data_IF_376288130866
#
_entry.id   IF_376288130866
#
_cell.length_a   1.000
_cell.length_b   1.000
_cell.length_c   1.000
_cell.angle_alpha   90.00
_cell.angle_beta   90.00
_cell.angle_gamma   90.00
#
_symmetry.space_group_name_H-M   'P 1'
#
loop_
_entity.id
_entity.type
_entity.pdbx_description
1 polymer ?
#
# COMPACT_ATOMS: atom_id res chain seq x y z
N UNK A 1 -28.02 0.39 6.62
CA UNK A 1 -26.77 -0.81 6.10
C UNK A 1 -25.77 -0.55 5.27
N UNK A 2 -26.72 0.51 4.33
CA UNK A 2 -25.99 0.93 2.82
C UNK A 2 -25.01 2.82 3.50
N UNK A 3 -25.31 3.05 4.56
CA UNK A 3 -25.08 4.40 5.01
C UNK A 3 -24.21 4.55 5.20
N UNK A 4 -22.97 3.73 6.10
CA UNK A 4 -21.50 3.68 6.31
C UNK A 4 -20.77 4.05 5.05
N UNK A 5 -21.50 2.99 4.02
CA UNK A 5 -19.95 2.29 2.69
C UNK A 5 -20.42 3.84 2.00
N UNK A 6 -21.71 4.36 1.85
CA UNK A 6 -22.29 5.37 1.04
C UNK A 6 -21.53 6.49 1.87
N UNK A 7 -22.05 6.64 2.92
CA UNK A 7 -21.57 7.95 3.78
C UNK A 7 -19.65 8.39 3.38
N UNK A 8 -18.85 6.64 3.34
CA UNK A 8 -17.60 6.75 3.21
C UNK A 8 -17.02 7.27 1.56
N UNK A 9 -18.11 6.79 0.84
CA UNK A 9 -17.65 7.25 -0.82
C UNK A 9 -18.12 8.79 -0.85
N UNK A 10 -19.28 9.31 -0.14
CA UNK A 10 -19.84 10.89 -0.48
C UNK A 10 -19.12 11.60 0.33
N UNK A 11 -18.53 11.52 1.70
CA UNK A 11 -18.03 12.53 2.36
C UNK A 11 -17.35 13.33 1.24
N UNK A 12 -17.38 14.48 1.36
CA UNK A 12 -16.98 15.81 1.21
C UNK A 12 -15.72 16.16 1.97
N UNK A 13 -14.26 16.60 1.90
CA UNK A 13 -13.60 17.20 2.65
C UNK A 13 -12.95 18.17 2.28
N UNK A 14 -13.48 19.13 0.39
CA UNK A 14 -12.56 19.57 0.10
C UNK A 14 -14.08 20.12 -1.19
N UNK A 15 -13.33 21.01 -1.84
CA UNK A 15 -14.10 22.08 -3.14
C UNK A 15 -14.13 21.34 -4.46
N UNK A 16 -12.94 20.73 -4.66
CA UNK A 16 -12.97 19.91 -6.12
C UNK A 16 -13.10 18.28 -6.19
N UNK A 17 -13.34 17.90 -7.27
CA UNK A 17 -13.86 16.17 -7.26
C UNK A 17 -14.28 15.63 -5.82
N UNK A 18 -15.22 15.77 -5.53
CA UNK A 18 -16.08 15.50 -3.62
C UNK A 18 -15.16 15.79 -2.76
N UNK A 19 -13.85 16.20 -3.16
CA UNK A 19 -12.63 16.74 -1.94
C UNK A 19 -12.21 15.22 -1.94
N UNK A 20 -11.99 14.30 -2.97
CA UNK A 20 -11.13 13.23 -2.84
C UNK A 20 -9.94 13.83 -2.92
N UNK A 21 -9.61 15.18 -3.61
CA UNK A 21 -8.49 15.06 -3.95
C UNK A 21 -7.88 16.53 -3.10
N UNK A 22 -6.89 16.91 -2.76
CA UNK A 22 -6.56 18.13 -2.18
C UNK A 22 -5.00 18.56 -3.30
N UNK A 23 -5.03 19.65 -3.91
CA UNK A 23 -4.00 19.81 -4.72
C UNK A 23 -3.16 18.45 -4.95
N UNK A 24 -4.00 17.85 -6.02
CA UNK A 24 -3.54 16.64 -7.03
C UNK A 24 -3.24 15.69 -5.85
N UNK A 25 -3.39 15.61 -4.90
CA UNK A 25 -3.18 14.13 -3.61
C UNK A 25 -4.51 13.90 -2.96
N UNK A 26 -4.50 12.36 -3.12
CA UNK A 26 -5.23 11.98 -2.67
C UNK A 26 -6.08 12.72 -0.92
N UNK A 27 -6.80 13.23 -0.15
CA UNK A 27 -7.41 13.65 1.24
C UNK A 27 -6.81 11.84 1.68
N UNK A 28 -5.93 13.00 2.84
CA UNK A 28 -5.29 11.50 3.88
C UNK A 28 -6.51 11.23 4.75
N UNK A 29 -7.43 11.84 5.12
CA UNK A 29 -8.41 11.87 5.95
C UNK A 29 -9.51 10.90 5.63
N UNK A 30 -9.97 10.62 4.25
CA UNK A 30 -10.28 10.25 3.55
C UNK A 30 -9.83 8.60 3.23
N UNK A 31 -8.63 8.70 2.55
CA UNK A 31 -7.40 7.15 3.02
C UNK A 31 -8.06 6.70 4.31
N UNK A 32 -7.49 7.42 5.13
CA UNK A 32 -7.69 6.65 6.93
C UNK A 32 -8.90 6.21 7.01
N UNK A 33 -9.76 6.65 6.65
CA UNK A 33 -11.00 6.56 7.04
C UNK A 33 -12.11 5.27 5.81
N UNK A 34 -11.31 5.01 4.64
CA UNK A 34 -11.67 4.02 4.27
C UNK A 34 -10.65 2.99 4.56
N UNK A 35 -9.45 2.95 4.97
CA UNK A 35 -8.73 2.12 5.61
C UNK A 35 -9.19 1.34 6.70
N UNK A 36 -9.85 2.44 7.60
CA UNK A 36 -11.06 1.85 8.91
C UNK A 36 -11.87 1.11 8.76
N UNK A 37 -12.48 1.23 7.26
CA UNK A 37 -13.95 0.61 6.97
C UNK A 37 -13.22 -1.16 6.45
N UNK A 38 -12.06 -1.08 6.39
CA UNK A 38 -10.96 -2.45 6.11
C UNK A 38 -11.47 -3.48 7.65
N UNK A 39 -11.42 -2.58 8.80
CA UNK A 39 -11.41 -3.67 10.32
C UNK A 39 -12.57 -3.47 10.33
N UNK A 40 -14.22 -3.26 9.78
CA UNK A 40 -15.51 -3.84 9.85
C UNK A 40 -15.95 -4.68 9.30
N UNK A 41 -15.38 -5.82 8.66
CA UNK A 41 -15.49 -7.13 7.31
C UNK A 41 -15.79 -6.16 5.93
N UNK A 42 -15.91 -7.53 5.18
CA UNK A 42 -15.56 -7.29 3.83
C UNK A 42 -16.97 -6.41 3.41
N UNK A 43 -18.41 -6.46 4.53
CA UNK A 43 -19.83 -5.96 3.56
C UNK A 43 -19.41 -4.47 3.93
N UNK A 44 -18.15 -3.94 4.55
CA UNK A 44 -18.18 -2.54 4.72
C UNK A 44 -16.77 -1.99 3.51
N UNK A 45 -16.64 -2.83 2.57
CA UNK A 45 -15.88 -2.28 2.01
C UNK A 45 -16.32 -1.32 0.60
N UNK A 46 -15.95 -0.26 0.20
CA UNK A 46 -15.73 0.08 -0.85
C UNK A 46 -15.72 -0.63 -2.10
N UNK A 47 -16.50 -0.18 -3.05
CA UNK A 47 -16.27 -0.89 -4.13
C UNK A 47 -15.39 -0.39 -5.01
N UNK A 48 -15.09 -1.39 -6.02
CA UNK A 48 -13.72 -1.31 -6.67
C UNK A 48 -13.83 0.13 -7.76
N UNK A 49 -15.13 0.21 -8.56
CA UNK A 49 -15.29 1.80 -8.86
C UNK A 49 -14.51 3.03 -8.74
N UNK A 50 -14.83 2.79 -7.08
CA UNK A 50 -14.41 4.14 -6.52
C UNK A 50 -12.69 4.35 -6.43
N UNK A 51 -12.06 3.05 -6.62
CA UNK A 51 -10.50 2.94 -6.77
C UNK A 51 -9.56 2.97 -8.62
N UNK A 52 -10.72 3.10 -9.22
CA UNK A 52 -10.83 3.28 -10.83
C UNK A 52 -10.26 4.80 -10.92
N UNK A 53 -11.42 5.53 -10.59
CA UNK A 53 -10.58 6.93 -10.39
C UNK A 53 -9.38 7.43 -10.33
N UNK A 54 -9.00 6.97 -8.90
CA UNK A 54 -8.38 7.25 -8.05
C UNK A 54 -6.91 6.57 -9.11
N UNK A 55 -6.80 5.42 -9.78
CA UNK A 55 -5.90 5.04 -10.04
C UNK A 55 -5.52 5.46 -11.67
N UNK A 56 -6.32 6.19 -12.15
CA UNK A 56 -6.09 6.87 -13.61
C UNK A 56 -6.15 7.93 -13.56
N UNK A 57 -6.64 8.88 -12.72
CA UNK A 57 -6.91 10.38 -12.63
C UNK A 57 -5.30 11.16 -11.70
N UNK A 58 -4.58 10.88 -11.39
CA UNK A 58 -3.28 11.45 -11.07
C UNK A 58 -2.57 10.34 -10.86
N UNK A 59 -1.04 11.43 -10.31
CA UNK A 59 0.30 10.52 -10.22
C UNK A 59 0.07 9.90 -8.79
N UNK A 60 0.29 8.31 -8.62
CA UNK A 60 0.27 7.66 -7.46
C UNK A 60 1.50 7.82 -6.37
N UNK A 61 1.48 8.90 -5.46
CA UNK A 61 2.84 8.83 -4.54
C UNK A 61 2.94 7.55 -3.61
N UNK A 62 3.78 7.94 -2.94
CA UNK A 62 4.31 6.43 -1.99
C UNK A 62 3.13 6.04 -0.95
N UNK A 63 2.36 6.94 -0.16
CA UNK A 63 1.54 6.94 0.70
C UNK A 63 0.35 6.11 0.12
N UNK A 64 -0.45 6.83 -1.17
CA UNK A 64 -1.57 6.18 -1.86
C UNK A 64 -0.93 4.77 -2.26
N UNK A 65 -0.34 4.48 -2.92
CA UNK A 65 0.20 3.31 -3.35
C UNK A 65 -0.07 1.93 -2.09
N UNK A 66 0.79 2.30 -1.13
CA UNK A 66 1.09 1.77 0.10
C UNK A 66 -0.40 1.54 0.86
N UNK A 67 -1.57 2.56 0.85
CA UNK A 67 -2.61 2.74 1.48
C UNK A 67 -3.39 1.57 0.98
N UNK A 68 -3.02 1.75 -0.63
CA UNK A 68 -4.08 1.14 -1.61
C UNK A 68 -3.58 -0.92 -1.49
N UNK A 69 -2.45 -1.06 -1.53
CA UNK A 69 -2.29 -2.54 -1.25
C UNK A 69 -2.68 -2.74 0.32
N UNK A 70 -2.18 -2.08 1.13
CA UNK A 70 -3.47 -2.07 2.07
C UNK A 70 -4.61 -2.76 2.43
N UNK A 71 -5.55 -1.84 1.45
CA UNK A 71 -6.29 -2.14 1.30
C UNK A 71 -7.40 -3.33 0.77
N UNK A 72 -6.57 -3.37 -0.26
CA UNK A 72 -6.78 -4.36 -1.55
C UNK A 72 -6.62 -5.75 -0.76
N UNK A 73 -5.63 -6.21 0.23
CA UNK A 73 -4.62 -7.15 0.90
C UNK A 73 -5.24 -8.31 -0.56
N UNK A 74 -5.67 -9.52 0.24
CA UNK A 74 -5.33 -10.60 -0.81
C UNK A 74 -7.13 -10.60 -1.29
N UNK A 75 -7.92 -9.72 -1.40
CA UNK A 75 -9.39 -9.51 -1.54
C UNK A 75 -9.01 -9.77 -3.11
N UNK A 76 -10.53 -11.05 -3.12
CA UNK A 76 -10.20 -11.61 -5.24
C UNK A 76 -10.83 -10.21 -6.20
N UNK A 77 -11.99 -9.19 -5.07
CA UNK A 77 -12.65 -8.45 -5.82
C UNK A 77 -11.62 -6.94 -5.88
N UNK A 78 -10.53 -7.03 -5.89
CA UNK A 78 -9.28 -5.88 -6.11
C UNK A 78 -8.19 -6.43 -6.80
N UNK A 79 -8.37 -8.08 -7.44
CA UNK A 79 -7.39 -8.28 -8.03
C UNK A 79 -6.80 -7.63 -8.92
N UNK A 80 -7.33 -7.29 -9.77
CA UNK A 80 -7.41 -6.41 -10.99
C UNK A 80 -6.47 -5.00 -11.09
N UNK A 81 -6.60 -4.36 -9.87
CA UNK A 81 -6.62 -3.42 -9.69
C UNK A 81 -4.91 -3.58 -9.10
N UNK A 82 -4.80 -4.70 -8.12
CA UNK A 82 -3.73 -5.11 -7.69
C UNK A 82 -2.33 -5.16 -8.46
N UNK A 83 -2.63 -5.84 -9.93
CA UNK A 83 -1.99 -5.68 -11.01
C UNK A 83 -1.85 -4.43 -11.46
N UNK A 84 -2.39 -3.61 -11.60
CA UNK A 84 -2.36 -2.21 -11.97
C UNK A 84 -1.40 -1.42 -11.03
N UNK A 85 -1.54 -1.61 -9.83
CA UNK A 85 -0.44 -0.85 -8.54
C UNK A 85 0.65 -1.53 -8.95
N UNK A 86 1.01 -2.82 -8.89
CA UNK A 86 2.02 -3.48 -9.57
C UNK A 86 3.19 -3.08 -10.48
N UNK A 87 2.30 -2.75 -11.70
CA UNK A 87 2.57 -2.36 -13.20
C UNK A 87 3.17 -0.49 -12.72
N UNK A 88 2.63 0.10 -12.04
CA UNK A 88 2.54 1.07 -11.36
C UNK A 88 3.92 1.64 -10.52
N UNK A 89 3.85 0.66 -9.85
CA UNK A 89 5.13 0.67 -8.81
C UNK A 89 6.60 0.07 -9.44
N UNK A 90 6.16 -0.64 -10.47
CA UNK A 90 7.76 -1.11 -11.26
C UNK A 90 7.86 0.23 -12.57
N UNK A 91 6.94 1.08 -12.69
CA UNK A 91 7.13 2.58 -13.58
C UNK A 91 7.95 3.74 -12.79
N UNK A 92 7.42 3.65 -11.43
CA UNK A 92 8.00 4.35 -10.78
C UNK A 92 9.84 3.96 -10.07
N UNK A 93 9.82 2.92 -10.09
CA UNK A 93 11.09 2.31 -9.20
C UNK A 93 11.97 2.17 -10.27
N UNK A 94 11.65 2.00 -11.46
CA UNK A 94 12.89 1.02 -12.57
C UNK A 94 13.56 2.25 -13.22
N UNK A 95 12.85 3.02 -13.91
CA UNK A 95 13.53 4.19 -14.59
C UNK A 95 14.77 4.89 -14.45
N UNK A 96 14.66 5.21 -13.10
CA UNK A 96 16.46 5.73 -12.07
C UNK A 96 16.00 5.02 -10.48
N UNK A 97 16.36 3.79 -10.35
CA UNK A 97 16.35 3.13 -9.38
C UNK A 97 17.23 3.81 -8.50
N UNK A 98 16.78 4.71 -7.88
CA UNK A 98 17.39 6.16 -7.01
C UNK A 98 17.26 6.28 -5.89
N UNK A 99 17.52 4.58 -4.85
CA UNK A 99 17.03 4.71 -3.63
C UNK A 99 17.80 5.56 -2.87
N UNK A 100 19.08 5.65 -2.75
CA UNK A 100 20.14 6.64 -2.08
C UNK A 100 19.70 7.98 -2.18
N UNK A 101 18.99 8.49 -3.59
CA UNK A 101 18.78 10.39 -3.67
C UNK A 101 17.33 10.90 -3.43
N UNK A 102 16.39 9.31 -3.67
CA UNK A 102 14.88 9.24 -3.09
C UNK A 102 14.67 8.66 -1.97
N UNK A 103 14.29 9.66 -0.99
CA UNK A 103 13.60 9.04 0.32
C UNK A 103 12.01 8.51 0.11
N UNK A 104 11.51 8.84 -0.93
CA UNK A 104 9.81 8.64 -1.44
C UNK A 104 10.33 7.03 -2.12
N UNK A 105 10.74 6.95 -2.96
CA UNK A 105 11.07 5.31 -3.60
C UNK A 105 12.06 4.43 -2.54
N UNK A 106 12.42 4.56 -1.95
CA UNK A 106 13.31 3.80 -0.80
C UNK A 106 12.52 3.39 0.11
N UNK A 107 11.34 4.05 0.56
CA UNK A 107 10.39 3.53 1.21
C UNK A 107 9.56 2.72 0.65
N UNK A 108 8.94 3.31 -0.92
CA UNK A 108 8.16 2.45 -1.49
C UNK A 108 8.82 0.93 -1.80
N UNK A 109 9.90 1.26 -2.33
CA UNK A 109 11.02 -0.02 -2.12
C UNK A 109 10.74 -1.36 -1.10
N UNK A 110 10.77 -0.14 -0.03
CA UNK A 110 11.24 -1.51 1.10
C UNK A 110 9.97 -2.24 1.67
N UNK A 111 9.39 -1.00 1.52
CA UNK A 111 7.54 -1.73 2.36
C UNK A 111 6.78 -2.69 0.74
N UNK A 112 7.17 -2.58 -0.43
CA UNK A 112 6.55 -3.36 -1.20
C UNK A 112 7.63 -5.06 -1.17
N UNK A 113 9.03 -4.41 -0.68
CA UNK A 113 9.73 -5.95 -0.51
C UNK A 113 9.32 -6.28 0.20
N UNK A 114 8.67 -6.15 1.92
CA UNK A 114 8.11 -6.85 2.80
C UNK A 114 6.08 -6.38 2.60
N UNK A 115 5.70 -6.56 1.72
CA UNK A 115 4.37 -6.70 1.83
C UNK A 115 4.50 -8.27 1.40
N UNK A 116 3.40 -9.01 2.02
CA UNK A 116 2.41 -9.99 1.65
C UNK A 116 1.60 -9.88 0.77
N UNK A 117 1.40 -8.89 0.30
CA UNK A 117 -0.11 -8.79 -0.83
C UNK A 117 0.48 -8.20 -2.13
N UNK A 118 2.08 -8.09 -2.23
CA UNK A 118 2.67 -7.64 -3.67
C UNK A 118 2.62 -8.88 -3.88
N UNK A 119 2.12 -9.34 -5.39
CA UNK A 119 2.98 -10.81 -6.01
C UNK A 119 4.83 -10.86 -6.03
N UNK A 120 4.89 -12.19 -5.71
CA UNK A 120 6.14 -13.04 -5.68
C UNK A 120 6.82 -12.63 -7.18
N UNK A 121 6.38 -12.74 -8.17
CA UNK A 121 7.28 -12.16 -9.88
C UNK A 121 7.19 -10.83 -9.75
N UNK A 122 6.82 -9.51 -9.24
CA UNK A 122 6.96 -8.27 -9.14
C UNK A 122 7.64 -8.35 -7.64
N UNK A 123 7.98 -8.59 -6.49
CA UNK A 123 8.89 -8.66 -5.56
C UNK A 123 10.35 -9.16 -6.14
N UNK A 124 10.51 -9.91 -7.19
CA UNK A 124 11.39 -10.42 -7.63
C UNK A 124 11.90 -10.22 -8.36
N UNK A 125 10.57 -9.40 -9.41
CA UNK A 125 11.73 -8.55 -10.71
C UNK A 125 12.47 -7.36 -10.12
N UNK A 126 11.72 -6.73 -9.15
CA UNK A 126 12.27 -5.21 -8.66
C UNK A 126 13.87 -6.16 -7.62
N UNK A 127 13.82 -6.82 -6.89
CA UNK A 127 14.40 -7.44 -6.27
C UNK A 127 16.07 -7.54 -6.93
N UNK A 128 15.62 -8.53 -8.03
CA UNK A 128 17.15 -8.73 -9.76
C UNK A 128 17.65 -7.31 -10.27
N UNK A 129 15.96 -6.04 -10.30
CA UNK A 129 17.02 -4.85 -10.31
C UNK A 129 17.75 -3.97 -9.44
N UNK A 130 17.20 -4.48 -8.08
CA UNK A 130 18.10 -3.93 -6.99
C UNK A 130 19.63 -4.57 -7.18
N UNK A 131 19.70 -5.64 -7.10
CA UNK A 131 21.23 -6.47 -6.90
C UNK A 131 21.80 -5.92 -8.16
N UNK A 132 21.74 -5.89 -9.70
CA UNK A 132 22.14 -5.54 -10.79
C UNK A 132 22.75 -3.99 -10.39
N UNK A 133 21.72 -2.93 -9.93
CA UNK A 133 22.17 -1.59 -9.77
C UNK A 133 22.67 -1.50 -8.59
N UNK A 134 22.96 -1.65 -7.44
CA UNK A 134 23.42 -1.83 -5.70
C UNK A 134 24.86 -2.71 -5.74
N UNK A 135 24.56 -4.56 -5.83
CA UNK A 135 25.48 -4.61 -5.96
C UNK A 135 25.87 -5.80 -6.78
N UNK A 136 26.14 -4.97 -8.56
CA UNK A 136 26.73 -5.91 -9.04
C UNK A 136 27.43 -7.19 -8.95
N UNK A 137 28.24 -7.00 -8.15
CA UNK A 137 29.45 -7.85 -8.26
C UNK A 137 28.51 -9.13 -7.07
N UNK A 138 27.78 -9.13 -6.61
CA UNK A 138 27.04 -9.91 -6.07
C UNK A 138 26.37 -11.10 -6.88
N UNK A 139 26.59 -12.48 -6.80
CA UNK A 139 26.22 -13.47 -7.69
C UNK A 139 25.22 -13.87 -6.83
N UNK A 140 23.95 -13.85 -6.75
CA UNK A 140 22.94 -15.21 -6.02
C UNK A 140 22.16 -15.58 -7.11
N UNK A 141 22.18 -16.85 -6.18
CA UNK A 141 21.43 -18.13 -7.05
C UNK A 141 20.12 -17.90 -7.24
N UNK A 142 19.26 -18.74 -7.78
CA UNK A 142 17.95 -18.47 -7.85
C UNK A 142 17.30 -18.60 -6.32
N UNK A 143 17.28 -19.74 -5.75
CA UNK A 143 17.23 -19.99 -4.30
C UNK A 143 17.83 -19.32 -3.22
N UNK A 144 18.81 -18.13 -3.23
CA UNK A 144 19.01 -17.38 -2.58
C UNK A 144 17.94 -16.60 -2.75
N UNK A 145 17.46 -16.08 -3.95
CA UNK A 145 16.61 -14.80 -3.97
C UNK A 145 15.38 -15.24 -3.02
N UNK A 146 14.76 -16.47 -3.74
CA UNK A 146 13.53 -16.86 -2.83
C UNK A 146 14.07 -16.49 -1.51
N UNK A 147 14.86 -17.38 -1.06
CA UNK A 147 15.36 -17.43 0.47
C UNK A 147 15.13 -15.91 1.21
N UNK A 148 15.50 -14.92 0.60
CA UNK A 148 15.86 -13.09 0.48
C UNK A 148 14.36 -13.07 0.65
N UNK A 149 13.74 -13.64 -0.46
CA UNK A 149 12.52 -12.66 -0.58
C UNK A 149 11.36 -12.77 0.55
N UNK A 150 11.73 -14.48 1.01
CA UNK A 150 10.98 -14.88 2.45
C UNK A 150 11.11 -14.00 3.52
N UNK A 151 12.56 -13.99 3.67
CA UNK A 151 13.57 -13.75 4.83
C UNK A 151 12.45 -11.78 5.11
N UNK A 152 12.50 -10.99 3.70
CA UNK A 152 12.38 -9.59 3.39
C UNK A 152 10.36 -9.82 4.00
N UNK A 153 10.07 -10.84 4.06
CA UNK A 153 8.45 -10.91 4.24
C UNK A 153 8.04 -10.70 6.08
N UNK A 154 9.08 -10.94 6.60
CA UNK A 154 9.24 -11.15 8.30
C UNK A 154 9.46 -10.14 8.69
N UNK A 155 10.04 -8.73 8.22
CA UNK A 155 10.36 -7.55 8.42
C UNK A 155 9.40 -6.59 8.14
N UNK A 156 9.19 -5.91 9.12
CA UNK A 156 8.13 -4.54 8.86
C UNK A 156 9.45 -3.25 9.03
N UNK A 157 9.55 -2.37 7.94
CA UNK A 157 10.07 -1.18 7.49
C UNK A 157 9.14 0.01 8.44
N UNK A 158 7.85 0.54 7.37
CA UNK A 158 7.29 1.37 8.01
C UNK A 158 5.75 1.16 7.65
N UNK A 159 5.55 0.05 7.52
CA UNK A 159 3.59 -0.53 7.23
C UNK A 159 3.89 -2.10 7.86
N UNK A 160 3.29 -1.69 9.07
CA UNK A 160 2.94 -2.94 9.25
C UNK A 160 2.01 -3.77 8.85
N UNK A 161 1.85 -4.98 7.95
CA UNK A 161 1.04 -5.42 7.08
C UNK A 161 0.17 -6.73 7.84
N UNK A 162 0.37 -7.36 8.83
CA UNK A 162 -0.45 -8.49 9.94
C UNK A 162 -1.38 -7.63 10.62
N UNK A 163 -2.49 -8.07 10.72
CA UNK A 163 -3.71 -7.41 11.45
C UNK A 163 -3.57 -6.69 12.77
N UNK A 164 -3.35 -5.43 12.63
CA UNK A 164 -3.96 -3.84 13.58
C UNK A 164 -5.30 -4.63 14.26
N UNK A 165 -5.21 -5.53 15.01
CA UNK A 165 -6.33 -5.69 16.14
C UNK A 165 -6.87 -4.31 16.80
N UNK A 166 -8.09 -3.84 16.32
CA UNK A 166 -8.37 -2.47 16.74
C UNK A 166 -8.99 -2.21 18.16
N UNK A 167 -9.76 -3.61 18.46
CA UNK A 167 -9.89 -3.90 19.56
C UNK A 167 -9.18 -3.64 20.77
N UNK A 168 -7.82 -4.58 20.61
CA UNK A 168 -6.75 -4.52 21.36
C UNK A 168 -6.26 -3.11 21.43
N UNK A 169 -5.84 -1.97 20.67
CA UNK A 169 -5.54 -1.28 20.19
C UNK A 169 -5.92 -0.15 20.98
N UNK A 170 -7.53 0.18 20.73
CA UNK A 170 -8.52 0.43 22.09
C UNK A 170 -8.43 0.30 23.39
N UNK A 171 -8.80 -1.06 24.09
CA UNK A 171 -8.54 -1.32 25.06
C UNK A 171 -6.95 -0.71 25.36
N UNK A 172 -5.82 -0.77 25.19
CA UNK A 172 -4.61 -0.11 24.84
C UNK A 172 -4.50 1.34 25.49
N UNK A 173 -5.13 1.89 24.59
CA UNK A 173 -5.10 3.21 24.73
C UNK A 173 -6.05 3.60 26.25
N UNK A 174 -7.38 2.86 26.01
CA UNK A 174 -8.20 3.09 27.54
C UNK A 174 -7.35 2.78 28.86
N UNK A 175 -6.79 1.85 28.51
CA UNK A 175 -5.64 1.49 29.56
C UNK A 175 -4.71 2.43 29.68
N UNK A 176 -4.38 2.95 29.19
CA UNK A 176 -3.43 4.20 29.64
C UNK A 176 -3.72 5.25 30.21
N UNK A 177 -5.27 5.59 30.20
CA UNK A 177 -5.52 6.74 31.61
C UNK A 177 -5.06 6.07 32.97
N UNK A 178 -3.97 6.91 33.36
CA UNK A 178 -3.93 7.34 34.33
C UNK A 178 -2.18 7.25 34.62
N UNK A 179 -1.72 8.18 33.77
CA UNK A 179 -0.75 8.80 34.92
C UNK A 179 -0.51 10.30 34.44
#
# INVERSE_FOLDING_TARGET
MTALVNTAETINFGENDNGLFIDDFISIEKVNLILAATFFGDNYLVSDSFFHGIIHKKKLDYFTIISLLFYFRNRRSFQKLKCIIEDKIKELLIPNMDLLQSSEKAHLFLDVMSCPFVSIDTRRFLYRKYLKNFEPNLNRSHLEIENDLQSLLQTYWFVKWDELDIVKMIEKKELKESY
#
